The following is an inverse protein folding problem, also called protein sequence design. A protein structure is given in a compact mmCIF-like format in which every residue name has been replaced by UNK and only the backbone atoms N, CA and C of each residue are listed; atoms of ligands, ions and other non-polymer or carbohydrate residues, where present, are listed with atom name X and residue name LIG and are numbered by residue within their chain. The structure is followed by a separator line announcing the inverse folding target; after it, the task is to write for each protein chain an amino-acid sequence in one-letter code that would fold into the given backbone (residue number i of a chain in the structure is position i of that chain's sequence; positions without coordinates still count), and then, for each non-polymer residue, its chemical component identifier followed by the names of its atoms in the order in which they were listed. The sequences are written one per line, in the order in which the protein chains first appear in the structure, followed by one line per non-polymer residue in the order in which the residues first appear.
data_IF_504423219258
#
_entry.id   IF_504423219258
#
_cell.length_a   1.000
_cell.length_b   1.000
_cell.length_c   1.000
_cell.angle_alpha   90.00
_cell.angle_beta   90.00
_cell.angle_gamma   90.00
#
_symmetry.space_group_name_H-M   'P 1'
#
loop_
_entity.id
_entity.type
_entity.pdbx_description
1 polymer ?
#
# COMPACT_ATOMS: atom_id res chain seq x y z
N UNK A 1 -54.46 -25.94 41.36
CA UNK A 1 -54.21 -25.74 39.87
C UNK A 1 -53.20 -25.10 39.65
N UNK A 2 -52.38 -26.76 38.60
CA UNK A 2 -50.64 -26.50 37.94
C UNK A 2 -50.83 -25.42 36.77
N UNK A 3 -50.35 -24.20 37.14
CA UNK A 3 -49.72 -23.69 35.63
C UNK A 3 -48.62 -24.29 35.15
N UNK A 4 -48.75 -25.06 34.05
CA UNK A 4 -47.47 -25.20 33.48
C UNK A 4 -47.03 -23.76 32.65
N UNK A 5 -45.62 -23.22 32.89
CA UNK A 5 -44.92 -22.67 31.88
C UNK A 5 -44.20 -23.15 30.68
N UNK A 6 -44.59 -22.96 29.72
CA UNK A 6 -43.13 -23.42 28.86
C UNK A 6 -42.25 -22.93 28.63
N UNK A 7 -41.03 -23.54 29.01
CA UNK A 7 -39.88 -23.31 28.23
C UNK A 7 -39.41 -23.01 27.00
N UNK A 8 -39.69 -21.83 26.65
CA UNK A 8 -39.66 -21.27 25.39
C UNK A 8 -38.15 -22.01 24.96
N UNK A 9 -37.64 -22.82 24.07
CA UNK A 9 -36.63 -22.72 23.85
C UNK A 9 -35.36 -21.72 23.18
N UNK A 10 -34.62 -21.39 24.02
CA UNK A 10 -33.57 -20.68 23.20
C UNK A 10 -32.88 -21.39 21.95
N UNK A 11 -33.36 -20.68 21.06
CA UNK A 11 -32.29 -21.22 19.59
C UNK A 11 -31.12 -20.51 19.50
N UNK A 12 -30.37 -21.16 20.17
CA UNK A 12 -28.93 -21.02 19.84
C UNK A 12 -28.47 -20.37 18.62
N UNK A 13 -28.47 -19.83 17.88
CA UNK A 13 -27.76 -19.67 16.54
C UNK A 13 -26.33 -19.70 16.73
N UNK A 14 -25.80 -20.42 16.11
CA UNK A 14 -24.37 -20.71 16.20
C UNK A 14 -23.76 -19.86 15.38
N UNK A 15 -23.76 -18.87 16.23
CA UNK A 15 -23.04 -17.86 14.90
C UNK A 15 -21.79 -18.31 14.44
N UNK A 16 -22.04 -18.40 12.84
CA UNK A 16 -21.12 -18.57 11.87
C UNK A 16 -20.10 -18.22 12.44
N UNK A 17 -19.10 -18.98 12.84
CA UNK A 17 -17.39 -18.35 13.13
C UNK A 17 -17.07 -18.43 11.73
N UNK A 18 -16.81 -17.20 11.09
CA UNK A 18 -16.40 -16.64 9.82
C UNK A 18 -14.91 -17.45 9.62
N UNK A 19 -14.47 -18.03 8.84
CA UNK A 19 -13.38 -18.82 8.75
C UNK A 19 -12.00 -17.65 8.86
N UNK A 20 -11.16 -17.36 9.59
CA UNK A 20 -10.10 -16.08 9.84
C UNK A 20 -9.76 -16.39 8.16
N UNK A 21 -9.69 -15.30 7.24
CA UNK A 21 -9.44 -14.97 6.29
C UNK A 21 -7.94 -15.48 6.37
N UNK A 22 -7.41 -17.03 5.52
CA UNK A 22 -6.01 -16.99 5.38
C UNK A 22 -5.67 -16.17 4.26
N UNK A 23 -6.10 -15.27 3.13
CA UNK A 23 -5.54 -14.53 2.58
C UNK A 23 -4.59 -13.46 2.87
N UNK A 24 -3.05 -13.53 2.65
CA UNK A 24 -1.97 -12.91 3.08
C UNK A 24 -1.97 -11.36 2.88
N UNK A 25 -2.29 -10.76 4.15
CA UNK A 25 -2.66 -9.19 3.83
C UNK A 25 -1.43 -8.66 3.36
N UNK A 26 -1.52 -7.82 2.15
CA UNK A 26 -0.57 -7.16 1.46
C UNK A 26 -0.43 -6.02 1.54
N UNK A 27 0.44 -5.09 1.94
CA UNK A 27 0.78 -3.63 2.29
C UNK A 27 1.46 -3.28 1.30
N UNK A 28 0.74 -2.20 0.66
CA UNK A 28 0.75 -1.52 -0.63
C UNK A 28 1.43 -0.50 -0.51
N UNK A 29 2.86 0.08 -1.09
CA UNK A 29 3.57 0.97 -0.79
C UNK A 29 4.05 1.70 -2.47
N UNK A 30 3.56 3.15 -2.65
CA UNK A 30 4.02 3.43 -3.66
C UNK A 30 5.41 4.49 -3.76
N UNK A 31 5.82 4.28 -4.60
CA UNK A 31 7.78 3.93 -4.91
C UNK A 31 7.48 5.65 -5.96
N UNK A 32 8.38 6.45 -4.77
CA UNK A 32 8.54 7.52 -5.75
C UNK A 32 10.02 8.38 -5.61
N UNK A 33 10.55 9.57 -5.61
CA UNK A 33 11.58 10.18 -5.36
C UNK A 33 11.64 10.55 -3.99
N UNK A 34 10.57 10.65 -2.80
CA UNK A 34 11.03 11.37 -1.97
C UNK A 34 11.31 10.89 -0.67
N UNK A 35 12.07 11.39 -0.29
CA UNK A 35 12.85 10.91 1.02
C UNK A 35 12.49 10.11 2.03
N UNK A 36 10.89 10.47 2.44
CA UNK A 36 10.15 9.82 2.85
C UNK A 36 9.74 8.35 2.56
N UNK A 37 9.78 8.12 1.53
CA UNK A 37 9.45 6.84 0.59
C UNK A 37 10.02 5.45 1.78
N UNK A 38 11.39 5.78 1.94
CA UNK A 38 12.25 4.92 3.06
C UNK A 38 11.15 4.54 4.67
N UNK A 39 10.98 5.43 4.64
CA UNK A 39 10.36 5.37 6.05
C UNK A 39 9.23 4.08 6.13
N UNK A 40 8.00 5.10 5.47
CA UNK A 40 6.81 4.14 4.73
C UNK A 40 7.38 2.36 4.22
N UNK A 41 8.63 2.35 3.84
CA UNK A 41 8.74 0.85 2.87
C UNK A 41 9.22 0.37 4.41
N UNK A 42 10.12 0.56 5.37
CA UNK A 42 10.45 0.20 6.84
C UNK A 42 9.59 -0.50 7.46
N UNK A 43 8.44 0.61 7.49
CA UNK A 43 6.98 0.23 8.04
C UNK A 43 6.21 -1.09 7.95
N UNK A 44 6.09 -1.24 6.24
CA UNK A 44 5.08 -1.75 5.47
C UNK A 44 6.31 -3.27 5.74
N UNK A 45 7.44 -3.05 5.44
CA UNK A 45 8.21 -4.70 5.85
C UNK A 45 7.79 -4.78 7.09
N UNK A 46 8.02 -4.00 8.15
CA UNK A 46 7.82 -4.77 9.53
C UNK A 46 6.92 -5.02 10.02
N UNK A 47 5.72 -4.33 9.34
CA UNK A 47 4.58 -4.68 9.83
C UNK A 47 4.09 -6.50 8.73
N UNK A 48 4.28 -6.35 7.68
CA UNK A 48 4.30 -7.78 6.85
C UNK A 48 4.85 -8.75 7.70
N UNK A 49 6.32 -8.57 8.03
CA UNK A 49 7.14 -9.24 8.86
C UNK A 49 6.20 -10.12 10.36
N UNK A 50 5.45 -9.26 10.93
CA UNK A 50 4.45 -9.51 12.45
C UNK A 50 3.51 -9.81 12.04
N UNK A 51 2.93 -9.32 10.95
CA UNK A 51 1.63 -9.98 10.75
C UNK A 51 1.30 -11.38 9.85
N UNK A 52 2.79 -11.81 9.53
CA UNK A 52 2.56 -12.78 8.31
C UNK A 52 1.88 -12.68 6.96
N UNK A 53 2.10 -11.17 6.82
CA UNK A 53 1.92 -10.18 4.94
C UNK A 53 2.79 -10.35 4.24
N UNK A 54 2.22 -9.49 3.32
CA UNK A 54 3.76 -9.05 2.57
C UNK A 54 3.91 -7.85 2.26
N UNK A 55 4.43 -7.21 1.37
CA UNK A 55 4.60 -5.87 1.04
C UNK A 55 4.45 -6.07 -1.02
N UNK A 56 4.00 -5.17 -1.40
CA UNK A 56 3.67 -5.35 -2.70
C UNK A 56 4.60 -3.21 -2.82
N UNK A 57 5.12 -3.50 -4.00
CA UNK A 57 5.60 -1.78 -4.27
C UNK A 57 5.59 -1.36 -5.69
N UNK A 58 4.89 -0.57 -5.64
CA UNK A 58 4.03 0.20 -7.03
C UNK A 58 5.36 1.28 -7.70
N UNK A 59 5.50 1.00 -8.97
CA UNK A 59 5.71 2.51 -9.56
C UNK A 59 5.14 2.39 -10.47
N UNK A 60 5.05 3.97 -10.72
CA UNK A 60 3.80 4.27 -11.77
C UNK A 60 4.52 5.32 -12.79
N UNK A 61 4.81 4.95 -13.40
CA UNK A 61 5.88 5.85 -14.82
C UNK A 61 4.63 6.44 -15.76
N UNK A 62 4.60 7.58 -15.65
CA UNK A 62 3.82 8.42 -15.82
C UNK A 62 4.02 8.75 -17.72
N UNK A 63 3.09 8.66 -18.43
CA UNK A 63 3.45 9.08 -19.95
C UNK A 63 4.37 10.08 -20.29
N UNK A 64 5.30 10.12 -21.38
CA UNK A 64 5.87 11.13 -21.98
C UNK A 64 4.58 11.92 -23.25
N UNK A 65 4.36 13.16 -22.47
CA UNK A 65 3.69 13.89 -23.65
C UNK A 65 4.58 13.81 -24.92
N UNK A 66 4.49 13.11 -25.59
CA UNK A 66 5.54 13.09 -27.05
C UNK A 66 4.95 14.52 -27.86
N UNK A 67 5.82 15.59 -27.36
CA UNK A 67 5.55 16.59 -28.89
C UNK A 67 6.14 15.82 -30.64
N UNK A 68 5.91 15.91 -32.09
CA UNK A 68 6.08 15.97 -33.13
C UNK A 68 7.41 15.09 -33.43
N UNK A 69 8.13 14.16 -32.38
CA UNK A 69 9.29 12.99 -32.39
C UNK A 69 8.99 11.71 -31.48
N UNK A 70 7.95 10.76 -32.28
CA UNK A 70 7.94 9.73 -31.89
C UNK A 70 8.61 8.46 -31.18
N UNK A 71 9.80 8.96 -32.06
CA UNK A 71 11.17 7.99 -32.07
C UNK A 71 11.54 8.65 -30.20
N UNK A 72 11.86 10.01 -29.70
CA UNK A 72 12.16 10.25 -28.69
C UNK A 72 11.43 10.33 -27.69
N UNK A 73 9.88 10.30 -28.04
CA UNK A 73 9.69 10.33 -26.36
C UNK A 73 8.84 8.14 -26.29
N UNK A 74 9.04 7.39 -27.53
CA UNK A 74 9.24 6.40 -26.97
C UNK A 74 10.53 5.74 -26.55
N UNK A 75 11.57 6.51 -26.62
CA UNK A 75 13.40 5.97 -25.92
C UNK A 75 13.21 6.61 -24.61
N UNK A 76 12.51 8.03 -24.52
CA UNK A 76 12.30 8.63 -23.15
C UNK A 76 11.31 7.30 -22.04
N UNK A 77 10.31 6.97 -22.53
CA UNK A 77 9.38 6.28 -22.00
C UNK A 77 10.28 4.95 -21.24
N UNK A 78 11.17 4.35 -22.60
CA UNK A 78 11.89 3.45 -22.55
C UNK A 78 12.55 3.72 -21.01
N UNK A 79 13.45 4.66 -21.16
CA UNK A 79 14.89 4.86 -20.03
C UNK A 79 13.65 5.32 -18.74
N UNK A 80 12.06 5.97 -18.83
CA UNK A 80 11.74 6.22 -17.58
C UNK A 80 11.49 4.64 -17.19
N UNK A 81 10.96 3.53 -17.60
CA UNK A 81 10.39 2.30 -17.65
C UNK A 81 11.82 1.87 -16.75
N UNK A 82 13.33 1.42 -17.27
CA UNK A 82 13.92 0.99 -17.12
C UNK A 82 14.69 1.67 -15.02
N UNK A 83 14.64 3.23 -15.04
CA UNK A 83 14.98 3.77 -14.03
C UNK A 83 13.64 3.41 -12.75
N UNK A 84 12.69 2.93 -13.50
CA UNK A 84 11.35 2.87 -12.14
C UNK A 84 11.66 1.27 -11.63
N UNK A 85 12.25 0.56 -12.63
CA UNK A 85 12.21 -0.65 -12.39
C UNK A 85 14.12 -0.93 -11.28
N UNK A 86 14.55 0.09 -12.20
CA UNK A 86 15.60 0.44 -11.12
C UNK A 86 15.69 0.73 -9.20
N UNK A 87 14.66 1.33 -9.42
CA UNK A 87 14.32 2.08 -8.16
C UNK A 87 13.27 0.58 -7.54
N UNK A 88 12.75 0.38 -8.12
CA UNK A 88 11.98 -0.94 -7.41
C UNK A 88 12.95 -2.27 -6.93
N UNK A 89 13.75 -2.41 -7.56
CA UNK A 89 14.92 -3.48 -7.34
C UNK A 89 15.65 -3.14 -6.03
N UNK A 90 15.84 -1.60 -6.14
CA UNK A 90 17.25 -1.33 -5.21
C UNK A 90 16.35 -1.44 -3.79
N UNK A 91 14.88 -1.02 -3.64
CA UNK A 91 14.38 -0.91 -2.37
C UNK A 91 13.86 -2.14 -1.89
N UNK A 92 13.67 -3.01 -3.23
CA UNK A 92 12.94 -4.98 -2.75
C UNK A 92 14.00 -5.23 -2.07
N UNK A 93 15.41 -4.73 -2.15
CA UNK A 93 16.83 -5.68 -1.53
C UNK A 93 16.35 -5.20 0.33
N UNK A 94 16.40 -4.04 0.07
CA UNK A 94 15.80 -3.03 1.66
C UNK A 94 14.45 -4.37 2.56
N UNK A 95 13.84 -4.29 1.47
CA UNK A 95 12.46 -4.73 1.86
C UNK A 95 12.73 -5.76 2.30
N UNK A 96 13.14 -6.74 1.52
CA UNK A 96 13.49 -8.37 1.89
C UNK A 96 14.33 -7.98 3.14
N UNK A 97 15.42 -7.08 3.13
CA UNK A 97 16.38 -7.55 4.54
C UNK A 97 15.53 -7.07 5.78
N UNK A 98 14.72 -6.91 6.07
CA UNK A 98 13.63 -6.05 6.75
C UNK A 98 12.59 -7.14 6.68
N UNK A 99 12.16 -7.51 6.38
CA UNK A 99 10.98 -8.58 6.37
C UNK A 99 11.23 -10.05 6.51
N UNK A 100 12.24 -10.45 5.32
CA UNK A 100 12.52 -11.85 5.58
C UNK A 100 11.89 -12.27 4.07
N UNK A 101 11.11 -11.56 3.90
CA UNK A 101 10.53 -12.18 2.32
C UNK A 101 10.71 -10.98 1.39
N UNK A 102 10.76 -11.40 0.00
CA UNK A 102 11.12 -10.48 -1.54
C UNK A 102 9.04 -10.04 -1.62
N UNK A 103 9.43 -8.75 -2.06
CA UNK A 103 8.17 -7.66 -2.27
C UNK A 103 7.90 -8.15 -3.31
N UNK A 104 6.25 -7.97 -4.03
CA UNK A 104 6.01 -7.95 -5.26
C UNK A 104 6.59 -6.46 -6.17
N UNK A 105 6.60 -6.73 -6.85
CA UNK A 105 6.98 -5.44 -7.83
C UNK A 105 6.49 -4.86 -9.05
N UNK A 106 5.55 -3.90 -9.15
CA UNK A 106 4.24 -3.54 -9.96
C UNK A 106 4.86 -2.08 -10.41
N UNK A 107 5.23 -2.41 -11.84
CA UNK A 107 5.38 -1.19 -12.67
C UNK A 107 4.03 -0.87 -13.47
N UNK A 108 3.42 0.58 -13.50
CA UNK A 108 1.97 0.97 -14.20
C UNK A 108 2.56 2.19 -14.87
N UNK A 109 2.26 2.20 -16.22
CA UNK A 109 2.03 3.42 -16.91
C UNK A 109 0.51 4.12 -17.05
N UNK A 110 0.65 5.06 -16.36
CA UNK A 110 -0.70 5.99 -16.60
C UNK A 110 -0.48 7.40 -15.60
N UNK A 111 -1.69 7.47 -15.06
CA UNK A 111 -1.80 8.96 -14.10
C UNK A 111 -1.53 7.67 -12.98
N UNK A 112 -0.76 8.41 -11.88
CA UNK A 112 -0.52 7.70 -10.48
C UNK A 112 -1.70 7.25 -9.42
N UNK A 113 -2.60 8.31 -9.68
CA UNK A 113 -4.05 8.13 -8.80
C UNK A 113 -5.03 7.05 -9.49
N UNK A 114 -4.83 7.13 -10.97
CA UNK A 114 -6.02 6.26 -11.79
C UNK A 114 -5.43 4.96 -11.38
N UNK A 115 -3.71 4.88 -11.54
CA UNK A 115 -3.35 3.57 -11.66
C UNK A 115 -3.11 2.74 -10.05
N UNK A 116 -3.00 4.01 -8.85
CA UNK A 116 -3.13 3.03 -7.53
C UNK A 116 -4.91 2.41 -7.70
N UNK A 117 -5.83 3.40 -7.25
CA UNK A 117 -7.22 3.29 -7.37
C UNK A 117 -7.43 1.52 -7.98
N UNK A 118 -6.69 1.60 -9.45
CA UNK A 118 -7.40 0.23 -10.61
C UNK A 118 -6.75 -0.73 -9.91
N UNK A 119 -5.17 -0.81 -9.24
CA UNK A 119 -4.51 -1.71 -8.65
C UNK A 119 -5.37 -2.32 -7.50
N UNK A 120 -5.57 -1.55 -6.41
CA UNK A 120 -5.93 -1.52 -4.95
C UNK A 120 -7.62 -2.26 -5.45
N UNK A 121 -8.21 -1.83 -6.68
CA UNK A 121 -9.82 -2.65 -6.61
C UNK A 121 -9.64 -4.24 -7.55
N UNK A 122 -8.53 -4.01 -8.61
CA UNK A 122 -8.13 -5.35 -8.98
C UNK A 122 -7.84 -6.46 -7.97
N UNK A 123 -6.66 -5.88 -7.37
CA UNK A 123 -6.16 -6.84 -6.35
C UNK A 123 -6.92 -6.83 -4.76
N UNK A 124 -7.51 -7.59 -4.65
CA UNK A 124 -8.36 -7.82 -3.47
C UNK A 124 -7.04 -8.85 -1.94
N UNK A 125 -6.17 -8.81 -2.91
CA UNK A 125 -4.99 -9.26 -1.19
C UNK A 125 -4.49 -7.93 -0.90
N UNK A 126 -4.36 -7.09 -1.95
CA UNK A 126 -4.29 -5.64 -0.89
C UNK A 126 -5.48 -4.82 0.03
N UNK A 127 -4.35 -4.72 1.39
CA UNK A 127 -5.23 -4.82 2.63
C UNK A 127 -5.02 -3.19 3.16
N UNK A 128 -3.87 -2.69 2.80
CA UNK A 128 -3.51 -1.68 3.36
C UNK A 128 -2.66 -1.24 2.28
N UNK A 129 -3.21 0.26 2.13
CA UNK A 129 -2.02 1.61 1.80
C UNK A 129 -1.09 2.27 2.45
N UNK A 130 0.24 2.54 2.34
CA UNK A 130 1.05 3.06 3.62
C UNK A 130 2.14 4.10 2.89
N UNK A 131 1.66 5.22 3.00
CA UNK A 131 2.26 6.58 2.19
C UNK A 131 3.42 6.83 2.98
N UNK A 132 4.71 7.67 2.79
CA UNK A 132 5.20 8.21 3.22
C UNK A 132 4.90 10.01 3.43
N UNK A 133 4.60 10.36 4.92
CA UNK A 133 4.54 11.89 4.78
C UNK A 133 6.18 12.96 5.11
N UNK A 134 5.85 13.72 3.91
CA UNK A 134 6.96 15.18 4.26
C UNK A 134 6.69 15.61 5.27
N UNK A 135 7.32 15.95 6.31
CA UNK A 135 8.15 16.93 7.33
C UNK A 135 8.07 18.22 6.86
N UNK A 136 7.47 19.00 6.89
CA UNK A 136 8.15 20.37 6.85
C UNK A 136 6.81 21.73 6.38
N UNK A 137 7.75 22.63 5.85
CA UNK A 137 5.97 24.01 5.69
C UNK A 137 5.91 23.72 4.26
N UNK A 138 5.79 22.68 3.42
CA UNK A 138 5.40 22.39 1.75
C UNK A 138 4.23 21.80 2.14
N UNK A 139 3.75 21.05 3.77
CA UNK A 139 2.62 19.80 3.59
C UNK A 139 3.24 18.55 3.36
N UNK A 140 2.48 17.57 3.60
CA UNK A 140 2.53 15.87 3.75
C UNK A 140 2.50 15.17 2.25
N UNK A 141 2.79 16.50 1.26
CA UNK A 141 3.27 15.44 -0.20
C UNK A 141 1.83 15.41 -1.10
N UNK A 142 2.10 15.52 -2.14
CA UNK A 142 0.88 15.69 -3.05
C UNK A 142 -0.24 14.29 -3.44
N UNK A 143 0.33 12.66 -2.72
CA UNK A 143 0.05 11.77 -2.30
C UNK A 143 -0.90 11.56 -1.55
N UNK A 144 -0.52 11.81 -0.40
CA UNK A 144 -0.98 12.00 1.21
C UNK A 144 -2.30 13.21 0.85
N UNK A 145 -2.07 14.38 0.26
CA UNK A 145 -3.41 15.55 0.67
C UNK A 145 -3.96 14.81 -0.66
N UNK A 146 -3.63 14.54 -1.50
CA UNK A 146 -5.21 13.46 -2.72
C UNK A 146 -5.98 12.80 -2.09
N UNK A 147 -5.19 12.00 -0.93
CA UNK A 147 -6.12 10.45 -0.58
C UNK A 147 -6.26 11.17 0.92
N UNK A 148 -5.64 12.02 1.61
CA UNK A 148 -6.58 12.05 2.51
C UNK A 148 -8.23 13.37 2.77
N UNK A 149 -7.76 13.84 1.51
CA UNK A 149 -8.99 14.96 1.44
C UNK A 149 -10.32 14.10 0.51
N UNK A 150 -10.81 15.05 -0.11
CA UNK A 150 -12.45 14.40 -0.82
C UNK A 150 -12.17 12.71 -1.67
N UNK A 151 -11.01 12.01 -1.50
CA UNK A 151 -10.91 11.16 -2.14
C UNK A 151 -11.19 9.95 -1.07
N UNK A 152 -11.09 10.39 0.42
CA UNK A 152 -10.49 9.19 1.59
C UNK A 152 -11.15 8.45 1.44
N UNK A 153 -12.70 8.69 1.28
CA UNK A 153 -13.85 7.49 1.32
C UNK A 153 -14.09 6.89 0.39
N UNK A 154 -13.10 6.98 -1.02
CA UNK A 154 -13.18 5.90 -2.19
C UNK A 154 -12.22 5.14 -1.92
N UNK A 155 -11.36 4.92 -1.38
CA UNK A 155 -10.50 3.70 -1.17
C UNK A 155 -11.33 2.77 -0.29
N UNK A 156 -11.41 1.73 -0.84
CA UNK A 156 -11.99 0.20 -0.26
C UNK A 156 -11.03 -0.40 1.32
N UNK A 157 -9.53 0.16 1.10
CA UNK A 157 -8.56 0.24 2.48
C UNK A 157 -8.41 1.10 3.16
N UNK A 158 -7.89 0.76 4.48
CA UNK A 158 -7.19 1.79 5.23
C UNK A 158 -5.72 2.34 4.73
N UNK A 159 -5.69 3.49 4.93
CA UNK A 159 -4.00 4.19 4.23
C UNK A 159 -3.46 4.73 6.20
N UNK A 160 -2.37 3.95 5.59
CA UNK A 160 -1.19 4.08 6.93
C UNK A 160 -0.58 5.65 6.73
N UNK A 161 -0.17 6.42 7.45
CA UNK A 161 0.46 7.40 6.88
C UNK A 161 1.55 7.82 8.06
N UNK A 162 2.91 7.45 7.14
CA UNK A 162 4.08 7.67 7.78
C UNK A 162 5.21 8.63 7.79
N UNK A 163 5.19 9.26 9.12
CA UNK A 163 6.30 10.57 9.15
C UNK A 163 7.31 10.63 8.38
N UNK A 164 7.98 11.27 7.57
CA UNK A 164 9.35 11.19 6.98
C UNK A 164 10.70 11.14 8.25
N UNK A 165 10.33 11.94 9.28
CA UNK A 165 11.52 12.19 10.23
C UNK A 165 11.52 11.15 11.31
N UNK A 166 10.70 9.44 11.12
CA UNK A 166 10.66 8.63 12.14
C UNK A 166 12.21 7.93 11.79
N UNK A 167 12.87 7.67 13.50
CA UNK A 167 14.36 6.60 12.80
C UNK A 167 13.99 5.96 12.84
N UNK A 168 14.59 4.76 12.23
CA UNK A 168 14.47 3.36 12.22
C UNK A 168 13.90 2.57 13.14
N UNK A 169 14.67 3.07 14.84
CA UNK A 169 14.09 2.33 16.00
C UNK A 169 12.72 3.09 16.30
N UNK A 170 11.90 4.14 16.17
CA UNK A 170 10.94 4.48 16.34
C UNK A 170 9.69 3.76 15.33
N UNK A 171 10.15 3.54 14.16
CA UNK A 171 9.45 2.70 13.21
C UNK A 171 9.23 1.61 13.77
N UNK A 172 10.53 0.81 14.47
CA UNK A 172 10.52 -0.57 14.60
C UNK A 172 9.21 -1.06 15.83
N UNK A 173 9.40 0.29 16.22
CA UNK A 173 8.52 0.13 17.82
C UNK A 173 7.00 -0.04 17.26
N UNK A 174 6.51 0.79 16.09
CA UNK A 174 5.12 1.70 15.72
C UNK A 174 4.79 0.29 14.73
N UNK A 175 5.70 -0.26 14.25
CA UNK A 175 5.19 -1.06 13.48
C UNK A 175 4.56 -2.96 13.73
#
# INVERSE_FOLDING_TARGET
MHVEVPLGGVRTEAASLSRPDTRRRTFLVVVDDSPELHAAARFAARRAARTGGRVALLSVVQPVEGGHWMFVGNLMQEEAREDAERRLQQLAATVHATSGHRPELIVREGSLREELFSLIEEDEDISVLVLGAAVGGEGPGPLVQALTGKNAGKLRIPVTIVPGNLTETEIDALS
#
